data_IF_172475459225
#
_entry.id   IF_172475459225
#
_cell.length_a   1.000
_cell.length_b   1.000
_cell.length_c   1.000
_cell.angle_alpha   90.00
_cell.angle_beta   90.00
_cell.angle_gamma   90.00
#
_symmetry.space_group_name_H-M   'P 1'
#
loop_
_entity.id
_entity.type
_entity.pdbx_description
1 polymer ?
#
# COMPACT_ATOMS: atom_id res chain seq x y z
N UNK A 1 23.72 -9.45 10.25
CA UNK A 1 22.41 -9.91 10.82
C UNK A 1 22.22 -9.81 12.93
N UNK A 2 21.31 -9.10 12.64
CA UNK A 2 21.76 -8.61 14.82
C UNK A 2 20.33 -9.20 15.14
N UNK A 3 20.31 -10.52 16.05
CA UNK A 3 19.56 -11.38 16.65
C UNK A 3 19.38 -10.83 18.18
N UNK A 4 19.50 -9.36 18.32
CA UNK A 4 19.74 -8.46 19.48
C UNK A 4 18.01 -7.61 19.85
N UNK A 5 17.15 -7.50 18.86
CA UNK A 5 15.83 -6.81 18.54
C UNK A 5 14.69 -7.27 19.46
N UNK A 6 14.82 -8.08 20.03
CA UNK A 6 13.43 -8.91 20.89
C UNK A 6 13.16 -8.89 21.90
N UNK A 7 14.05 -8.09 22.80
CA UNK A 7 13.41 -8.46 24.45
C UNK A 7 14.21 -6.97 24.83
N UNK A 8 14.13 -5.76 24.62
CA UNK A 8 14.07 -4.39 24.94
C UNK A 8 12.78 -3.34 23.89
N UNK A 9 11.62 -3.33 23.92
CA UNK A 9 10.87 -2.41 23.33
C UNK A 9 11.25 -1.04 23.57
N UNK A 10 11.83 -0.54 22.91
CA UNK A 10 11.74 0.91 23.25
C UNK A 10 10.37 1.48 22.95
N UNK A 11 9.59 2.02 24.04
CA UNK A 11 8.30 2.86 23.92
C UNK A 11 8.23 3.63 22.35
N UNK A 12 8.71 3.27 22.03
CA UNK A 12 9.10 4.84 21.08
C UNK A 12 9.23 4.51 19.80
N UNK A 13 8.99 3.18 19.29
CA UNK A 13 8.63 2.17 17.77
C UNK A 13 7.42 2.54 17.30
N UNK A 14 6.59 3.59 17.22
CA UNK A 14 5.54 3.68 16.51
C UNK A 14 5.56 3.85 15.30
N UNK A 15 4.92 2.35 14.51
CA UNK A 15 5.23 2.21 13.09
C UNK A 15 4.34 3.17 12.67
N UNK A 16 5.37 4.30 11.28
CA UNK A 16 4.39 5.23 10.65
C UNK A 16 3.72 4.42 9.40
N UNK A 17 2.60 5.55 9.40
CA UNK A 17 1.74 4.92 8.58
C UNK A 17 1.52 6.18 7.02
N UNK A 18 1.59 5.99 5.69
CA UNK A 18 1.25 6.50 5.22
C UNK A 18 -0.50 7.63 5.01
N UNK A 19 -1.10 7.04 5.80
CA UNK A 19 -2.16 8.08 6.53
C UNK A 19 -2.71 7.87 7.67
N UNK A 20 -2.76 9.30 8.01
CA UNK A 20 -3.63 8.94 9.63
C UNK A 20 -4.68 9.62 9.27
N UNK A 21 -5.90 9.73 10.47
CA UNK A 21 -6.95 10.28 10.66
C UNK A 21 -6.84 11.64 10.40
N UNK A 22 -5.88 12.29 10.79
CA UNK A 22 -5.34 13.70 10.49
C UNK A 22 -4.74 14.51 9.25
N UNK A 23 -4.33 13.34 8.54
CA UNK A 23 -3.50 13.91 7.56
C UNK A 23 -4.47 14.40 6.55
N UNK A 24 -3.83 15.76 5.81
CA UNK A 24 -4.63 16.62 4.61
C UNK A 24 -4.88 15.83 3.13
N UNK A 25 -5.18 16.00 2.60
CA UNK A 25 -6.15 15.17 1.26
C UNK A 25 -4.70 14.81 0.34
N UNK A 26 -4.72 13.58 -0.02
CA UNK A 26 -3.39 13.43 -1.37
C UNK A 26 -3.21 14.44 -2.14
N UNK A 27 -1.88 14.85 -2.14
CA UNK A 27 -1.35 15.44 -3.44
C UNK A 27 -1.57 14.66 -4.76
N UNK A 28 -2.05 14.92 -6.03
CA UNK A 28 -2.07 13.97 -6.90
C UNK A 28 -0.66 13.12 -7.66
N UNK A 29 0.57 14.33 -7.35
CA UNK A 29 2.05 14.26 -7.83
C UNK A 29 3.00 13.94 -6.98
N UNK A 30 2.48 13.54 -5.37
CA UNK A 30 3.12 13.52 -4.37
C UNK A 30 3.31 11.92 -4.76
N UNK A 31 4.68 11.66 -5.27
CA UNK A 31 5.01 9.98 -5.74
C UNK A 31 4.94 9.51 -4.01
N UNK A 32 5.46 9.74 -3.01
CA UNK A 32 5.15 9.33 -2.05
C UNK A 32 3.98 8.97 -0.79
N UNK A 33 3.06 9.25 -1.63
CA UNK A 33 1.55 9.21 -1.00
C UNK A 33 1.15 8.08 -0.66
N UNK A 34 1.64 7.07 -1.77
CA UNK A 34 1.02 5.36 -0.94
C UNK A 34 2.11 4.41 -0.42
N UNK A 35 3.26 5.24 0.17
CA UNK A 35 4.92 4.66 0.46
C UNK A 35 4.21 4.69 1.93
N UNK A 36 4.59 3.85 3.07
CA UNK A 36 4.62 3.66 4.05
C UNK A 36 6.14 4.33 5.03
N UNK A 37 6.08 5.04 5.20
CA UNK A 37 7.55 5.29 5.67
C UNK A 37 8.38 4.77 6.47
N UNK A 38 8.10 3.81 6.79
CA UNK A 38 8.93 2.46 7.65
C UNK A 38 9.71 1.76 6.15
N UNK A 39 9.00 2.07 5.01
CA UNK A 39 8.96 0.99 4.18
C UNK A 39 10.40 1.91 3.41
N UNK A 40 9.97 3.45 3.57
CA UNK A 40 10.73 4.47 2.64
C UNK A 40 12.37 4.40 3.46
N UNK A 41 12.53 4.50 4.36
CA UNK A 41 13.27 4.66 5.63
C UNK A 41 14.04 3.31 5.26
N UNK A 42 13.32 2.52 5.07
CA UNK A 42 14.26 0.98 4.43
C UNK A 42 14.77 1.37 3.46
N UNK A 43 13.72 1.65 2.48
CA UNK A 43 14.90 1.71 1.06
C UNK A 43 16.10 2.78 0.92
N UNK A 44 15.99 3.62 1.73
CA UNK A 44 16.69 5.19 2.09
C UNK A 44 18.13 4.17 2.50
N UNK A 45 18.15 4.00 3.75
CA UNK A 45 19.43 3.09 4.13
C UNK A 45 20.11 2.13 3.42
N UNK A 46 19.05 1.28 2.84
CA UNK A 46 20.00 0.73 1.91
C UNK A 46 20.42 1.18 0.44
N UNK A 47 20.34 2.37 0.14
CA UNK A 47 21.07 3.34 -0.81
C UNK A 47 20.38 2.94 -1.75
N UNK A 48 18.63 2.94 -1.78
CA UNK A 48 17.55 2.17 -3.09
C UNK A 48 16.69 3.25 -3.46
N UNK A 49 16.73 4.49 -2.33
CA UNK A 49 15.31 5.39 -2.47
C UNK A 49 15.09 5.76 -4.09
N UNK A 50 16.20 5.97 -4.72
CA UNK A 50 15.99 6.37 -6.03
C UNK A 50 15.41 5.67 -7.00
N UNK A 51 15.78 4.09 -6.81
CA UNK A 51 15.16 2.56 -7.70
C UNK A 51 13.85 2.71 -7.20
N UNK A 52 13.62 3.10 -5.75
CA UNK A 52 12.55 2.86 -5.47
C UNK A 52 11.02 3.84 -5.98
N UNK A 53 11.69 5.17 -6.20
CA UNK A 53 11.02 6.45 -6.46
C UNK A 53 10.63 6.08 -7.90
N UNK A 54 11.81 5.82 -8.71
CA UNK A 54 11.87 5.61 -10.10
C UNK A 54 10.46 4.26 -10.82
N UNK A 55 10.58 3.30 -9.90
CA UNK A 55 9.60 1.96 -9.99
C UNK A 55 8.43 2.72 -9.56
N UNK A 56 8.12 3.70 -8.35
CA UNK A 56 6.76 4.13 -7.98
C UNK A 56 6.45 5.52 -9.57
N UNK A 57 7.08 6.16 -9.68
CA UNK A 57 6.92 6.77 -11.23
C UNK A 57 6.40 6.35 -12.50
N UNK A 58 7.36 5.30 -12.62
CA UNK A 58 7.37 4.33 -13.89
C UNK A 58 6.27 3.31 -14.64
N UNK A 59 6.01 2.53 -13.01
CA UNK A 59 5.43 1.44 -13.04
C UNK A 59 4.46 1.02 -12.37
N UNK A 60 4.44 1.59 -11.10
CA UNK A 60 3.01 2.59 -10.00
C UNK A 60 2.31 3.27 -10.74
N UNK A 61 2.69 4.62 -10.65
CA UNK A 61 1.83 5.41 -11.19
C UNK A 61 1.94 5.39 -13.02
N UNK A 62 2.57 5.29 -13.17
CA UNK A 62 2.19 4.82 -15.38
C UNK A 62 3.35 5.80 -16.00
N UNK A 63 3.97 6.91 -15.16
CA UNK A 63 4.12 8.22 -15.51
C UNK A 63 3.52 9.44 -15.13
N UNK A 64 2.09 8.84 -15.02
CA UNK A 64 0.73 10.03 -14.55
C UNK A 64 0.74 10.17 -12.89
N UNK A 65 0.11 11.31 -12.70
CA UNK A 65 -0.53 11.98 -11.69
C UNK A 65 -1.06 10.58 -11.26
N UNK A 66 -1.41 10.32 -9.97
CA UNK A 66 -2.72 9.60 -8.93
C UNK A 66 -3.83 9.51 -9.89
N UNK A 67 -4.29 8.04 -9.90
CA UNK A 67 -5.96 8.53 -10.01
C UNK A 67 -7.00 9.17 -9.39
N UNK A 68 -8.18 9.64 -9.66
CA UNK A 68 -8.57 10.26 -8.60
C UNK A 68 -9.30 8.77 -7.74
N UNK A 69 -9.57 7.88 -8.35
CA UNK A 69 -9.94 6.69 -7.47
C UNK A 69 -8.86 5.85 -6.23
N UNK A 70 -7.70 6.31 -6.78
CA UNK A 70 -6.56 6.39 -5.90
C UNK A 70 -6.59 7.23 -5.04
N UNK A 71 -6.57 8.55 -5.13
CA UNK A 71 -7.07 9.00 -4.23
C UNK A 71 -8.33 9.29 -2.88
N UNK A 72 -9.27 8.25 -3.67
CA UNK A 72 -10.54 8.08 -3.15
C UNK A 72 -10.20 7.28 -1.96
N UNK A 73 -9.29 6.64 -2.34
CA UNK A 73 -8.88 5.55 -1.00
C UNK A 73 -8.40 5.92 -0.12
N UNK A 74 -7.14 6.81 0.17
CA UNK A 74 -6.87 7.71 0.84
C UNK A 74 -7.46 8.72 1.51
N UNK A 75 -8.90 9.27 0.69
CA UNK A 75 -9.94 9.82 1.29
C UNK A 75 -10.80 8.92 2.63
N UNK A 76 -10.97 7.50 2.09
CA UNK A 76 -11.87 6.75 2.61
C UNK A 76 -11.07 6.10 4.08
N UNK A 77 -9.87 5.78 3.59
CA UNK A 77 -8.70 5.18 4.53
C UNK A 77 -8.55 6.52 6.06
N UNK A 78 -8.38 7.82 5.54
CA UNK A 78 -8.57 8.53 6.44
C UNK A 78 -10.05 9.07 7.46
N UNK A 79 -10.82 8.52 6.59
CA UNK A 79 -12.29 8.87 7.41
C UNK A 79 -12.45 7.40 8.10
N UNK A 80 -12.25 6.62 7.70
CA UNK A 80 -12.56 5.53 8.43
C UNK A 80 -11.34 5.06 9.90
N UNK A 81 -9.70 5.59 9.98
CA UNK A 81 -8.90 6.01 10.72
C UNK A 81 -9.63 6.77 12.29
N UNK A 82 -10.31 7.86 11.57
CA UNK A 82 -11.18 9.17 12.50
C UNK A 82 -12.45 8.45 12.88
N UNK A 83 -13.35 7.75 12.03
CA UNK A 83 -13.90 7.09 12.87
C UNK A 83 -13.83 5.79 13.58
N UNK A 84 -12.04 5.12 13.67
CA UNK A 84 -11.76 4.17 14.39
C UNK A 84 -12.38 3.15 14.62
N UNK A 85 -13.02 2.86 13.08
CA UNK A 85 -13.23 1.67 12.22
C UNK A 85 -12.03 0.83 11.46
N UNK A 86 -11.20 0.99 10.99
CA UNK A 86 -9.72 0.39 11.09
C UNK A 86 -8.51 1.13 12.03
N UNK A 87 -7.48 0.47 11.71
CA UNK A 87 -6.29 1.14 12.75
C UNK A 87 -5.12 0.28 12.02
N UNK A 88 -3.80 0.90 12.64
CA UNK A 88 -3.03 0.62 11.71
C UNK A 88 -2.35 -0.78 12.17
N UNK A 89 -2.20 -1.62 11.11
CA UNK A 89 -1.83 -3.21 11.54
C UNK A 89 -0.10 -3.22 12.04
N UNK A 90 0.65 -2.11 11.96
CA UNK A 90 2.14 -1.89 12.12
C UNK A 90 2.52 -2.91 11.06
N UNK A 91 2.49 -2.37 9.59
CA UNK A 91 3.18 -3.46 8.50
C UNK A 91 3.37 -2.84 7.29
N UNK A 92 3.74 -3.01 6.38
CA UNK A 92 3.66 -1.93 5.15
C UNK A 92 2.89 -3.79 3.93
N UNK A 93 2.05 -3.42 2.71
CA UNK A 93 2.80 -4.44 1.58
C UNK A 93 3.87 -4.77 1.04
N UNK A 94 3.93 -6.17 0.28
CA UNK A 94 5.17 -6.48 0.18
C UNK A 94 5.80 -6.24 -1.43
N UNK A 95 4.94 -5.54 -1.94
CA UNK A 95 5.04 -4.70 -3.02
C UNK A 95 5.23 -3.21 -3.57
N UNK A 96 6.00 -2.46 -4.56
CA UNK A 96 6.26 -0.79 -4.06
C UNK A 96 4.31 -0.91 -4.69
N UNK A 97 3.96 0.80 -4.33
CA UNK A 97 4.90 1.64 -3.23
C UNK A 97 4.57 0.99 -2.11
N UNK A 98 4.58 0.14 -1.61
CA UNK A 98 4.88 -0.64 -0.11
C UNK A 98 3.43 0.18 0.55
N UNK A 99 2.41 -0.03 0.51
CA UNK A 99 1.70 1.06 1.18
C UNK A 99 1.56 0.41 2.93
N UNK A 100 0.95 1.47 3.74
CA UNK A 100 0.45 0.85 4.69
C UNK A 100 -0.26 -0.30 4.59
N UNK A 101 -0.54 -1.05 5.67
CA UNK A 101 -1.71 -2.35 5.80
C UNK A 101 -2.06 -2.16 7.07
N UNK A 102 -3.62 -1.71 6.36
CA UNK A 102 -4.57 -1.47 7.90
C UNK A 102 -5.48 -2.56 8.10
N UNK A 103 -6.09 -2.67 9.15
CA UNK A 103 -6.52 -3.77 10.13
C UNK A 103 -8.16 -3.41 10.37
N UNK A 104 -9.29 -4.11 9.72
CA UNK A 104 -10.72 -3.37 10.73
C UNK A 104 -10.97 -3.68 11.95
N UNK A 105 -10.90 -3.21 12.96
CA UNK A 105 -11.31 -2.89 14.47
C UNK A 105 -12.76 -3.33 14.59
N UNK A 106 -13.53 -2.80 13.10
CA UNK A 106 -14.95 -3.41 13.46
C UNK A 106 -15.43 -3.86 12.03
N UNK A 107 -16.63 -3.93 11.43
CA UNK A 107 -17.17 -4.33 10.31
C UNK A 107 -17.57 -2.81 9.84
N UNK A 108 -17.16 -3.03 8.39
CA UNK A 108 -17.43 -1.76 7.55
C UNK A 108 -17.53 -1.68 6.16
N UNK A 109 -17.51 -0.24 5.34
CA UNK A 109 -17.09 -0.27 4.22
C UNK A 109 -16.48 0.73 3.71
N UNK A 110 -16.06 0.85 2.37
CA UNK A 110 -15.21 1.99 1.70
C UNK A 110 -16.25 1.67 0.47
N UNK A 111 -15.90 3.17 -0.30
CA UNK A 111 -16.48 3.48 -1.70
C UNK A 111 -15.53 4.18 -2.49
N UNK A 112 -15.34 3.63 -3.40
CA UNK A 112 -14.03 4.13 -3.99
C UNK A 112 -14.88 4.12 -5.91
N UNK A 113 -14.75 5.09 -6.68
CA UNK A 113 -14.84 4.83 -7.73
C UNK A 113 -16.50 4.41 -8.05
N UNK A 114 -17.35 5.14 -6.73
CA UNK A 114 -18.87 4.27 -6.97
C UNK A 114 -19.05 2.88 -6.37
N UNK A 115 -18.06 2.33 -6.19
CA UNK A 115 -18.09 1.05 -5.57
C UNK A 115 -18.10 0.85 -4.01
N UNK A 116 -19.23 -0.05 -3.65
CA UNK A 116 -18.86 -0.07 -2.23
C UNK A 116 -18.41 -1.47 -1.96
N UNK A 117 -17.01 -1.28 -1.28
CA UNK A 117 -16.05 -2.21 -0.53
C UNK A 117 -16.39 -2.83 0.36
N UNK A 118 -17.41 -3.77 0.73
CA UNK A 118 -17.37 -4.63 2.35
C UNK A 118 -16.03 -4.65 2.46
N UNK A 119 -16.02 -5.16 4.33
CA UNK A 119 -15.11 -5.73 5.19
C UNK A 119 -15.74 -5.90 6.75
N UNK A 120 -14.96 -7.23 6.77
CA UNK A 120 -15.49 -8.19 8.49
C UNK A 120 -14.63 -6.99 9.64
N UNK A 121 -14.45 -6.82 10.84
CA UNK A 121 -13.17 -7.17 11.89
C UNK A 121 -12.65 -8.01 11.67
N UNK A 122 -11.19 -7.63 11.59
CA UNK A 122 -10.20 -8.56 11.35
C UNK A 122 -9.61 -8.70 10.23
N UNK A 123 -10.40 -8.02 9.12
CA UNK A 123 -10.17 -7.84 7.63
C UNK A 123 -8.80 -7.05 7.52
N UNK A 124 -7.94 -7.31 6.91
CA UNK A 124 -6.87 -6.39 6.12
C UNK A 124 -7.02 -5.53 5.11
N UNK A 125 -6.39 -4.30 5.31
CA UNK A 125 -6.91 -3.68 4.06
C UNK A 125 -5.65 -2.83 3.48
N UNK A 126 -5.60 -2.56 2.00
CA UNK A 126 -4.41 -2.42 1.41
C UNK A 126 -4.96 -2.00 0.16
N UNK A 127 -4.06 -1.04 -0.37
CA UNK A 127 -3.92 -0.39 -1.69
C UNK A 127 -3.34 -1.65 -2.78
N UNK A 128 -4.01 -1.27 -3.93
CA UNK A 128 -3.68 -2.33 -4.94
C UNK A 128 -3.17 -1.06 -5.90
N UNK A 129 -2.14 -0.99 -6.31
CA UNK A 129 -1.46 -0.66 -7.74
C UNK A 129 -2.00 -1.00 -8.91
N UNK A 130 -2.00 -0.02 -9.91
CA UNK A 130 -2.60 -0.30 -11.43
C UNK A 130 -2.24 -1.51 -12.30
N UNK A 131 -0.89 -1.96 -11.90
CA UNK A 131 -0.52 -2.98 -12.58
C UNK A 131 -1.31 -4.39 -11.87
N UNK A 132 -1.42 -4.14 -10.86
CA UNK A 132 -2.23 -5.67 -9.70
C UNK A 132 -3.73 -5.71 -10.28
N UNK A 133 -4.29 -4.55 -10.58
CA UNK A 133 -5.56 -4.76 -11.28
C UNK A 133 -5.60 -5.29 -12.16
N UNK A 134 -4.68 -4.79 -13.44
CA UNK A 134 -4.74 -5.31 -14.74
C UNK A 134 -4.46 -6.72 -15.08
N UNK A 135 -3.69 -7.42 -13.56
CA UNK A 135 -3.32 -8.70 -13.44
C UNK A 135 -4.59 -9.63 -13.26
N UNK A 136 -5.34 -8.80 -12.05
CA UNK A 136 -6.32 -9.66 -11.63
C UNK A 136 -7.38 -8.51 -11.78
N UNK A 137 -8.06 -8.49 -12.74
CA UNK A 137 -9.40 -8.12 -13.23
C UNK A 137 -10.62 -8.48 -12.52
N UNK A 138 -10.77 -9.31 -11.56
CA UNK A 138 -11.53 -9.29 -10.23
C UNK A 138 -11.58 -7.92 -9.43
N UNK A 139 -10.70 -7.14 -9.47
CA UNK A 139 -10.10 -6.30 -8.26
C UNK A 139 -11.01 -5.02 -9.08
N UNK A 140 -12.00 -4.62 -8.80
CA UNK A 140 -12.53 -3.39 -9.69
C UNK A 140 -12.21 -2.32 -8.90
N UNK A 141 -11.60 -1.96 -7.69
CA UNK A 141 -11.02 -1.15 -6.89
C UNK A 141 -9.79 -1.23 -6.55
N UNK A 142 -8.80 0.12 -6.09
CA UNK A 142 -7.39 0.15 -6.10
C UNK A 142 -7.20 -0.56 -4.71
N UNK A 143 -7.74 -1.71 -3.91
CA UNK A 143 -8.24 -1.44 -2.66
C UNK A 143 -8.15 -3.62 -2.73
N UNK A 144 -6.83 -3.92 -2.13
CA UNK A 144 -7.23 -5.25 -1.71
C UNK A 144 -8.14 -5.82 0.07
N UNK A 145 -8.88 -6.12 -0.15
CA UNK A 145 -9.23 -6.18 1.31
C UNK A 145 -9.46 -8.44 1.71
N UNK A 146 -8.22 -8.51 2.86
CA UNK A 146 -8.52 -9.97 2.80
C UNK A 146 -7.87 -10.36 4.07
N UNK A 147 -7.50 -11.59 4.94
CA UNK A 147 -6.95 -11.83 5.57
C UNK A 147 -5.32 -12.01 5.26
N UNK A 148 -4.62 -10.99 4.89
CA UNK A 148 -2.90 -10.87 4.77
C UNK A 148 -2.45 -12.25 5.20
N UNK A 149 -1.29 -12.89 5.23
CA UNK A 149 -0.31 -13.38 5.73
C UNK A 149 0.74 -12.67 5.59
N UNK A 150 2.05 -12.86 6.58
CA UNK A 150 3.47 -12.35 6.33
C UNK A 150 4.11 -13.16 5.23
N UNK A 151 5.05 -12.12 4.69
CA UNK A 151 5.40 -12.51 4.07
C UNK A 151 6.90 -11.99 4.21
N UNK A 152 8.46 -12.72 4.04
CA UNK A 152 10.04 -11.71 4.01
C UNK A 152 10.07 -11.41 2.36
N UNK A 153 9.08 -11.60 1.16
CA UNK A 153 9.38 -11.42 0.42
C UNK A 153 9.43 -9.63 -0.29
N UNK A 154 9.74 -9.04 -0.62
CA UNK A 154 9.83 -7.41 -1.33
C UNK A 154 10.34 -7.66 -2.40
N UNK A 155 9.19 -7.01 -3.74
CA UNK A 155 9.01 -6.83 -4.82
C UNK A 155 9.31 -5.71 -5.44
N UNK A 156 9.61 -4.98 -6.72
CA UNK A 156 9.45 -3.75 -6.92
C UNK A 156 7.93 -3.99 -8.15
N UNK A 157 7.22 -3.04 -8.17
CA UNK A 157 6.44 -3.44 -8.76
C UNK A 157 7.03 -3.39 -10.65
N UNK A 158 7.76 -2.83 -11.34
CA UNK A 158 8.21 -3.32 -12.48
C UNK A 158 9.14 -4.55 -12.44
N UNK A 159 9.05 -5.56 -11.66
CA UNK A 159 9.27 -6.75 -11.69
C UNK A 159 8.30 -7.72 -11.82
N UNK A 160 7.32 -7.60 -11.85
CA UNK A 160 6.33 -8.26 -12.20
C UNK A 160 6.04 -8.00 -13.74
N UNK A 161 6.19 -6.65 -13.97
CA UNK A 161 5.82 -6.33 -15.42
C UNK A 161 7.25 -7.27 -16.45
N UNK A 162 8.09 -7.62 -16.08
CA UNK A 162 9.24 -8.29 -16.62
C UNK A 162 8.59 -10.21 -16.86
N UNK A 163 7.67 -10.34 -16.08
CA UNK A 163 7.07 -11.79 -16.10
C UNK A 163 6.00 -11.41 -17.61
N UNK A 164 5.63 -10.69 -17.93
CA UNK A 164 3.94 -10.24 -19.01
C UNK A 164 5.25 -10.01 -19.98
N UNK A 165 6.52 -9.82 -20.65
CA UNK A 165 6.98 -9.97 -21.72
C UNK A 165 7.38 -11.71 -22.20
N UNK A 166 7.53 -12.26 -21.37
CA UNK A 166 8.10 -13.52 -21.39
C UNK A 166 6.29 -14.56 -21.59
N UNK A 167 5.03 -13.87 -21.86
CA UNK A 167 3.79 -14.67 -21.73
C UNK A 167 3.45 -14.26 -23.37
N UNK A 168 3.84 -13.46 -23.80
CA UNK A 168 3.72 -13.08 -25.18
C UNK A 168 4.45 -13.57 -26.53
N UNK A 169 5.28 -14.55 -26.09
CA UNK A 169 6.39 -15.16 -27.01
C UNK A 169 5.90 -16.39 -27.36
N UNK A 170 4.81 -16.59 -27.95
CA UNK A 170 4.64 -17.17 -29.19
C UNK A 170 3.19 -16.52 -29.87
N UNK A 171 3.90 -16.18 -30.53
CA UNK A 171 2.76 -16.36 -31.82
C UNK A 171 3.37 -17.33 -32.88
#
# INVERSE_FOLDING_TARGET
MNIFKRFFGTPQYVSQTDTTGDSPDPDPNDVWAFTDPDARDTYEQKGQRRELEQDIRFEVMRGEPWQPEELEYKREIRRLLREKVIRDKGTYWYTSPFPTVYRAAKNGSLTIGGETISFKRGDDIVFQCRMTRDMKPELTAPVLVDRLQPTNKSQFCGDMGGAMKGMGGKM
#
